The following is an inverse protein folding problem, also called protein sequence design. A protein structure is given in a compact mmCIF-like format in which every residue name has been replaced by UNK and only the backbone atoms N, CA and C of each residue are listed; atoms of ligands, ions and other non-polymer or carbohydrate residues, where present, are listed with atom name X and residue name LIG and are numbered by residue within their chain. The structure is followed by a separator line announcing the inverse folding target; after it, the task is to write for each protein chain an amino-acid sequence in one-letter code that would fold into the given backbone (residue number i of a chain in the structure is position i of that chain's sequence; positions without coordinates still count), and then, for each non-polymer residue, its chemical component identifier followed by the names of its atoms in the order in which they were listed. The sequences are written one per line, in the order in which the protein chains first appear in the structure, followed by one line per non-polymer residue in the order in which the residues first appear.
data_IF_114567993223
#
_entry.id   IF_114567993223
#
_cell.length_a   1.000
_cell.length_b   1.000
_cell.length_c   1.000
_cell.angle_alpha   90.00
_cell.angle_beta   90.00
_cell.angle_gamma   90.00
#
_symmetry.space_group_name_H-M   'P 1'
#
loop_
_entity.id
_entity.type
_entity.pdbx_description
1 polymer ?
#
# COMPACT_ATOMS: atom_id res chain seq x y z
N UNK A 1 8.14 -15.92 1.91
CA UNK A 1 9.18 -15.80 0.91
C UNK A 1 8.36 -16.22 -0.37
N UNK A 2 7.89 -17.65 -0.70
CA UNK A 2 7.47 -18.43 -1.44
C UNK A 2 6.13 -18.20 -1.62
N UNK A 3 5.27 -17.39 -0.94
CA UNK A 3 4.09 -16.56 -1.50
C UNK A 3 4.06 -15.34 -1.85
N UNK A 4 5.12 -14.56 -1.38
CA UNK A 4 5.91 -13.32 -2.13
C UNK A 4 5.92 -13.27 -3.44
N UNK A 5 6.94 -14.27 -4.12
CA UNK A 5 7.22 -15.04 -5.26
C UNK A 5 6.06 -15.00 -6.34
N UNK A 6 4.87 -16.30 -5.51
CA UNK A 6 3.76 -16.41 -6.10
C UNK A 6 3.11 -14.70 -6.57
N UNK A 7 3.38 -14.19 -5.75
CA UNK A 7 2.38 -12.60 -5.84
C UNK A 7 3.22 -11.72 -6.69
N UNK A 8 4.56 -11.91 -7.37
CA UNK A 8 5.42 -10.94 -8.14
C UNK A 8 5.08 -11.95 -9.20
N UNK A 9 5.46 -13.16 -9.70
CA UNK A 9 5.42 -14.16 -10.39
C UNK A 9 3.58 -13.87 -11.21
N UNK A 10 2.27 -13.58 -10.43
CA UNK A 10 0.83 -13.48 -10.78
C UNK A 10 1.28 -12.12 -11.48
N UNK A 11 1.31 -10.97 -11.22
CA UNK A 11 1.50 -9.79 -11.06
C UNK A 11 2.32 -9.62 -12.52
N UNK A 12 3.55 -10.15 -12.55
CA UNK A 12 4.47 -10.62 -14.17
C UNK A 12 3.75 -11.03 -14.93
N UNK A 13 2.56 -11.43 -14.50
CA UNK A 13 1.69 -12.38 -15.59
C UNK A 13 0.91 -11.59 -16.09
N UNK A 14 -0.08 -10.71 -15.34
CA UNK A 14 -1.05 -10.29 -15.39
C UNK A 14 -0.57 -8.48 -16.34
N UNK A 15 0.15 -8.27 -15.94
CA UNK A 15 1.26 -7.20 -16.35
C UNK A 15 1.75 -7.49 -18.16
N UNK A 16 1.92 -8.99 -18.19
CA UNK A 16 2.61 -9.25 -19.74
C UNK A 16 1.25 -9.40 -20.49
N UNK A 17 0.14 -9.71 -20.29
CA UNK A 17 -0.89 -9.95 -21.16
C UNK A 17 -1.60 -8.58 -21.22
N UNK A 18 -2.38 -7.82 -20.37
CA UNK A 18 -2.25 -6.66 -20.50
C UNK A 18 -1.62 -5.42 -21.38
N UNK A 19 -0.73 -5.07 -20.50
CA UNK A 19 0.54 -3.61 -21.08
C UNK A 19 0.62 -3.81 -22.34
N UNK A 20 1.29 -4.68 -23.27
CA UNK A 20 1.40 -4.92 -24.53
C UNK A 20 0.10 -4.04 -25.41
N UNK A 21 -0.73 -4.62 -25.05
CA UNK A 21 -1.95 -3.87 -25.58
C UNK A 21 -2.33 -2.52 -25.48
N UNK A 22 -1.82 -2.19 -24.25
CA UNK A 22 -2.13 -0.13 -24.01
C UNK A 22 -1.13 0.03 -25.03
N UNK A 23 -0.03 -0.57 -24.67
CA UNK A 23 1.43 0.12 -25.31
C UNK A 23 0.94 -0.03 -26.90
N UNK A 24 0.49 -0.81 -27.92
CA UNK A 24 0.27 -0.71 -28.98
C UNK A 24 -0.79 0.05 -29.49
N UNK A 25 -1.76 0.64 -28.60
CA UNK A 25 -2.82 1.49 -29.13
C UNK A 25 -2.28 2.96 -28.38
N UNK A 26 -1.12 3.19 -28.10
CA UNK A 26 -0.63 4.45 -27.71
C UNK A 26 -1.15 5.20 -26.57
N UNK A 27 -1.99 3.94 -25.83
CA UNK A 27 -2.71 4.66 -24.88
C UNK A 27 -1.89 5.13 -23.27
N UNK A 28 -1.38 6.16 -23.06
CA UNK A 28 -0.03 6.36 -22.34
C UNK A 28 -0.90 6.75 -21.30
N UNK A 29 -1.62 7.45 -20.99
CA UNK A 29 -2.58 7.62 -19.79
C UNK A 29 -2.72 6.52 -18.73
N UNK A 30 -3.76 5.59 -19.82
CA UNK A 30 -3.95 4.59 -19.48
C UNK A 30 -2.98 3.46 -18.93
N UNK A 31 -2.47 3.54 -19.91
CA UNK A 31 -0.82 2.35 -19.05
C UNK A 31 -0.12 3.06 -17.88
N UNK A 32 -0.28 4.34 -17.70
CA UNK A 32 0.25 4.81 -16.51
C UNK A 32 -0.54 4.68 -15.11
N UNK A 33 -1.93 4.93 -15.47
CA UNK A 33 -2.83 4.88 -14.39
C UNK A 33 -2.95 3.80 -14.11
N UNK A 34 -2.88 2.24 -15.22
CA UNK A 34 -3.31 0.74 -14.47
C UNK A 34 -1.83 -0.13 -14.36
N UNK A 35 -0.23 0.98 -14.73
CA UNK A 35 0.97 0.06 -13.96
C UNK A 35 0.81 0.67 -12.61
N UNK A 36 0.36 1.88 -12.07
CA UNK A 36 0.06 2.34 -10.74
C UNK A 36 -0.78 1.68 -9.81
N UNK A 37 -1.82 1.29 -10.54
CA UNK A 37 -2.68 0.36 -9.86
C UNK A 37 -2.13 -1.11 -9.85
N UNK A 38 -1.38 -1.56 -10.44
CA UNK A 38 -1.00 -2.83 -10.93
C UNK A 38 -0.22 -2.86 -9.63
N UNK A 39 0.96 -1.93 -9.57
CA UNK A 39 2.15 -2.06 -8.91
C UNK A 39 1.77 -1.75 -7.24
N UNK A 40 0.48 -0.95 -7.10
CA UNK A 40 0.10 -0.40 -5.54
C UNK A 40 -0.61 -1.96 -5.49
N UNK A 41 -1.60 -2.57 -5.71
CA UNK A 41 -2.38 -3.95 -5.66
C UNK A 41 -1.43 -5.09 -5.32
N UNK A 42 -0.11 -5.16 -6.26
CA UNK A 42 1.51 -6.09 -6.17
C UNK A 42 2.15 -5.79 -4.85
N UNK A 43 2.30 -4.46 -4.37
CA UNK A 43 2.33 -4.27 -3.17
C UNK A 43 2.01 -4.89 -1.43
N UNK A 44 0.58 -3.56 -2.18
CA UNK A 44 -0.46 -4.32 -0.85
C UNK A 44 -0.67 -5.87 -0.71
N UNK A 45 -0.33 -6.98 -1.88
CA UNK A 45 -0.61 -7.98 -1.87
C UNK A 45 0.50 -8.58 -1.62
N UNK A 46 1.76 -7.94 -1.41
CA UNK A 46 3.41 -8.61 -0.40
C UNK A 46 3.12 -8.28 0.96
N UNK A 47 2.22 -7.69 1.38
CA UNK A 47 2.12 -6.77 2.85
C UNK A 47 1.39 -8.29 3.66
N UNK A 48 0.07 -8.62 2.68
CA UNK A 48 -0.88 -9.40 3.09
C UNK A 48 -0.49 -10.64 2.92
N UNK A 49 0.40 -10.98 2.26
CA UNK A 49 1.24 -12.10 1.63
C UNK A 49 2.04 -12.70 3.06
N UNK A 50 2.69 -11.66 3.64
CA UNK A 50 3.85 -12.07 4.69
C UNK A 50 3.02 -11.68 5.97
N UNK A 51 1.67 -11.42 6.38
CA UNK A 51 1.34 -11.40 7.53
C UNK A 51 2.03 -10.09 8.14
N UNK A 52 2.26 -8.90 7.37
CA UNK A 52 3.23 -7.76 8.36
C UNK A 52 2.26 -7.24 9.08
N UNK A 53 2.30 -7.35 10.33
CA UNK A 53 1.86 -6.68 11.65
C UNK A 53 1.48 -5.18 11.02
N UNK A 54 0.61 -4.69 10.55
CA UNK A 54 0.28 -3.30 10.22
C UNK A 54 -0.61 -3.07 12.24
N UNK A 55 0.41 -2.08 12.32
CA UNK A 55 0.09 -1.40 14.19
C UNK A 55 -1.23 -1.10 13.88
N UNK A 56 -1.53 -1.44 15.05
CA UNK A 56 -3.19 -0.87 15.56
C UNK A 56 -3.61 0.37 15.25
N UNK A 57 -4.55 0.51 14.49
CA UNK A 57 -5.12 1.80 14.44
C UNK A 57 -5.38 2.61 15.65
N UNK A 58 -5.40 1.73 17.13
CA UNK A 58 -5.49 2.30 18.20
C UNK A 58 -3.91 3.49 18.32
N UNK A 59 -3.01 2.98 17.79
CA UNK A 59 -1.30 3.42 17.99
C UNK A 59 -1.92 5.26 17.07
N UNK A 60 -2.07 4.68 15.79
CA UNK A 60 -2.53 6.14 15.27
C UNK A 60 -3.75 7.20 16.48
N UNK A 61 -4.35 6.82 16.90
CA UNK A 61 -5.92 7.29 17.21
C UNK A 61 -4.48 8.13 18.62
N UNK A 62 -3.75 7.24 19.45
CA UNK A 62 -2.79 7.72 20.96
C UNK A 62 -1.74 8.63 20.01
N UNK A 63 -1.10 8.41 18.92
CA UNK A 63 -0.11 9.32 18.34
C UNK A 63 -0.83 10.61 17.89
N UNK A 64 -2.22 10.75 18.04
CA UNK A 64 -2.80 12.03 17.47
C UNK A 64 -3.72 12.86 19.48
N UNK A 65 -3.78 12.26 19.81
CA UNK A 65 -4.41 11.99 21.45
C UNK A 65 -3.63 12.76 22.55
N UNK A 66 -2.04 12.05 21.96
CA UNK A 66 -0.78 12.47 23.33
C UNK A 66 -0.70 13.87 22.82
N UNK A 67 -0.26 14.47 22.20
CA UNK A 67 -0.08 15.90 22.47
C UNK A 67 -1.03 16.90 22.43
N UNK A 68 -2.76 16.52 22.92
CA UNK A 68 -3.64 17.00 23.43
C UNK A 68 -3.42 16.97 24.86
N UNK A 69 -3.12 15.32 25.12
CA UNK A 69 -3.02 15.51 26.44
C UNK A 69 -2.42 15.92 26.99
N UNK A 70 -0.68 16.28 26.80
CA UNK A 70 0.36 17.06 27.24
C UNK A 70 -0.42 18.43 27.04
N UNK A 71 -0.46 18.63 26.29
CA UNK A 71 -0.98 20.02 26.80
C UNK A 71 -1.96 20.27 27.75
N UNK A 72 -3.24 19.40 27.54
CA UNK A 72 -4.07 19.25 29.13
C UNK A 72 -3.21 19.26 30.29
N UNK A 73 -2.44 18.22 30.17
CA UNK A 73 -1.37 18.11 31.71
C UNK A 73 -0.90 19.70 32.08
N UNK A 74 -0.43 20.00 31.16
CA UNK A 74 0.60 21.20 31.46
C UNK A 74 -0.34 22.36 31.35
N UNK A 75 -1.55 22.63 31.30
CA UNK A 75 -2.39 23.95 32.15
C UNK A 75 -2.89 23.38 33.00
N UNK A 76 -3.56 21.86 33.52
CA UNK A 76 -4.28 21.46 34.70
C UNK A 76 -3.26 21.31 35.75
N UNK A 77 -1.36 21.18 35.81
CA UNK A 77 -0.59 21.24 36.95
C UNK A 77 -0.39 19.90 37.31
N UNK A 78 -0.39 18.98 36.44
CA UNK A 78 -0.35 17.70 36.38
C UNK A 78 1.06 17.15 35.79
#
# INVERSE_FOLDING_TARGET
MLLTLSVIVIAGIIGWFDLPGLIRRKEWKETAVYSVLLILATVLSIFAANLWEIPSPLYLIIWIYEPVNHFLAHLTGT
#
